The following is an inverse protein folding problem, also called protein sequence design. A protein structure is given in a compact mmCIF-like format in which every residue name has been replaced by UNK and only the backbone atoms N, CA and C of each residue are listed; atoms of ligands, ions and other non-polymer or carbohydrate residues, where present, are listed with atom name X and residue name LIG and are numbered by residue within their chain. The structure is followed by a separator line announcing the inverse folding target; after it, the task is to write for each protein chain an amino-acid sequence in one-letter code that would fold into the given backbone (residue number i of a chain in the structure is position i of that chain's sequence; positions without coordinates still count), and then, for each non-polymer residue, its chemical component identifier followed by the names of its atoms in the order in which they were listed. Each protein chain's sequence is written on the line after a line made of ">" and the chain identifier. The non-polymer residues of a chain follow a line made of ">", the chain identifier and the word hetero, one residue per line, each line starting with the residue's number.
data_IF_141871507200
#
_entry.id   IF_141871507200
#
_cell.length_a   1.000
_cell.length_b   1.000
_cell.length_c   1.000
_cell.angle_alpha   90.00
_cell.angle_beta   90.00
_cell.angle_gamma   90.00
#
_symmetry.space_group_name_H-M   'P 1'
#
loop_
_entity.id
_entity.type
_entity.pdbx_description
1 polymer ?
#
# COMPACT_ATOMS: atom_id res chain seq x y z
N UNK A 1 17.25 -25.69 -23.14
CA UNK A 1 16.30 -24.87 -22.21
C UNK A 1 15.43 -25.99 -21.81
N UNK A 2 15.64 -26.49 -20.22
CA UNK A 2 14.60 -27.69 -19.74
C UNK A 2 14.43 -26.56 -18.53
N UNK A 3 13.72 -25.51 -19.05
CA UNK A 3 13.06 -24.41 -18.36
C UNK A 3 11.62 -25.25 -17.83
N UNK A 4 11.83 -25.38 -16.82
CA UNK A 4 10.19 -26.06 -16.11
C UNK A 4 9.79 -24.69 -15.68
N UNK A 5 9.16 -24.07 -16.24
CA UNK A 5 8.47 -22.71 -15.80
C UNK A 5 6.78 -23.20 -16.63
N UNK A 6 6.24 -23.46 -15.68
CA UNK A 6 4.81 -24.20 -15.45
C UNK A 6 3.52 -22.80 -15.68
N UNK A 7 3.14 -23.60 -16.96
CA UNK A 7 2.08 -22.26 -17.87
C UNK A 7 0.79 -21.94 -16.59
N UNK A 8 0.92 -22.92 -15.39
CA UNK A 8 -0.21 -22.76 -14.03
C UNK A 8 -0.06 -22.16 -13.31
N UNK A 9 1.11 -21.08 -13.53
CA UNK A 9 1.99 -20.12 -12.46
C UNK A 9 1.70 -18.72 -13.43
N UNK A 10 1.17 -17.35 -12.50
CA UNK A 10 1.53 -16.37 -13.19
C UNK A 10 2.98 -15.55 -12.70
N UNK A 11 3.66 -14.80 -14.05
CA UNK A 11 5.14 -14.56 -13.57
C UNK A 11 4.65 -12.95 -13.37
N UNK A 12 5.90 -12.35 -13.05
CA UNK A 12 6.38 -11.09 -12.86
C UNK A 12 7.94 -10.96 -13.84
N UNK A 13 8.11 -10.83 -14.55
CA UNK A 13 9.19 -9.90 -15.30
C UNK A 13 9.50 -9.18 -14.94
N UNK A 14 10.65 -8.73 -14.47
CA UNK A 14 11.29 -7.33 -14.36
C UNK A 14 12.34 -6.71 -14.69
N UNK A 15 12.26 -5.66 -15.55
CA UNK A 15 12.98 -5.41 -16.28
C UNK A 15 13.89 -4.37 -15.78
N UNK A 16 15.30 -4.63 -16.33
CA UNK A 16 16.36 -3.06 -15.92
C UNK A 16 16.51 -2.23 -17.22
N UNK A 17 16.17 -1.52 -17.39
CA UNK A 17 16.63 -0.36 -18.54
C UNK A 17 18.04 0.53 -18.42
N UNK A 18 19.03 0.28 -19.60
CA UNK A 18 20.39 1.56 -19.67
C UNK A 18 20.13 1.62 -20.78
N UNK A 19 20.41 2.83 -21.46
CA UNK A 19 20.08 3.33 -22.44
C UNK A 19 20.93 2.34 -23.57
N UNK A 20 21.88 1.67 -23.60
CA UNK A 20 22.75 0.74 -24.63
C UNK A 20 21.63 -1.29 -24.75
N UNK A 21 21.35 -1.21 -23.35
CA UNK A 21 21.13 -3.10 -22.92
C UNK A 21 20.22 -3.01 -22.42
N UNK A 22 19.65 -4.05 -22.08
CA UNK A 22 18.59 -4.10 -20.61
C UNK A 22 18.69 -5.28 -20.74
N UNK A 23 18.34 -5.93 -19.01
CA UNK A 23 18.19 -7.27 -18.32
C UNK A 23 16.49 -7.67 -17.81
N UNK A 24 16.07 -9.00 -18.40
CA UNK A 24 14.95 -9.39 -18.09
C UNK A 24 15.14 -10.39 -16.46
N UNK A 25 14.47 -10.30 -15.38
CA UNK A 25 15.09 -11.64 -14.44
C UNK A 25 13.17 -11.96 -14.48
N UNK A 26 12.83 -13.12 -13.50
CA UNK A 26 11.40 -13.48 -13.32
C UNK A 26 12.19 -13.53 -11.61
N UNK A 27 11.27 -12.65 -10.66
CA UNK A 27 10.72 -12.93 -9.16
C UNK A 27 10.86 -14.36 -8.78
N UNK A 28 10.19 -14.96 -9.42
CA UNK A 28 9.92 -15.91 -8.88
C UNK A 28 10.82 -17.24 -9.34
N UNK A 29 11.93 -16.81 -9.95
CA UNK A 29 12.88 -18.11 -10.35
C UNK A 29 14.25 -16.95 -11.02
N UNK A 30 15.33 -17.04 -10.05
CA UNK A 30 16.43 -15.95 -10.05
C UNK A 30 17.49 -16.20 -10.35
N UNK A 31 17.40 -17.68 -11.07
CA UNK A 31 18.16 -18.03 -12.17
C UNK A 31 17.78 -17.78 -13.60
N UNK A 32 16.60 -17.32 -13.93
CA UNK A 32 15.98 -17.03 -15.39
C UNK A 32 16.76 -15.46 -15.64
N UNK A 33 17.56 -15.55 -16.37
CA UNK A 33 18.34 -14.32 -16.56
C UNK A 33 18.49 -14.07 -18.10
N UNK A 34 17.72 -12.68 -18.71
CA UNK A 34 18.11 -13.11 -19.97
C UNK A 34 18.61 -11.42 -20.42
N UNK A 35 19.54 -11.02 -21.46
CA UNK A 35 20.11 -9.62 -21.75
C UNK A 35 20.45 -9.40 -22.70
N UNK A 36 19.34 -8.06 -23.43
CA UNK A 36 18.99 -7.83 -24.80
C UNK A 36 19.78 -6.30 -24.84
N UNK A 37 19.86 -6.92 -26.33
CA UNK A 37 21.09 -5.35 -27.00
C UNK A 37 20.57 -5.10 -28.25
N UNK A 38 21.61 -4.16 -28.70
CA UNK A 38 21.11 -3.91 -30.40
C UNK A 38 21.86 -4.96 -31.15
N UNK A 39 22.35 -5.94 -30.50
CA UNK A 39 22.19 -7.26 -31.51
C UNK A 39 21.23 -8.69 -31.65
N UNK A 40 20.62 -8.08 -30.21
CA UNK A 40 19.57 -9.78 -30.40
C UNK A 40 19.49 -9.65 -28.77
N UNK A 41 19.02 -11.17 -28.21
CA UNK A 41 18.66 -10.92 -26.88
C UNK A 41 19.55 -12.55 -26.68
N UNK A 42 20.36 -13.44 -25.33
CA UNK A 42 21.04 -13.76 -24.68
C UNK A 42 20.43 -14.30 -23.21
N UNK A 43 20.30 -15.91 -23.28
CA UNK A 43 20.53 -16.16 -22.12
C UNK A 43 21.27 -16.74 -21.46
N UNK A 44 21.23 -16.26 -19.87
CA UNK A 44 22.77 -16.95 -18.99
C UNK A 44 22.49 -18.06 -18.65
N UNK A 45 23.47 -18.92 -18.40
CA UNK A 45 23.16 -20.30 -18.55
C UNK A 45 24.54 -20.91 -17.32
N UNK A 46 24.49 -21.93 -16.98
CA UNK A 46 25.68 -22.21 -16.53
C UNK A 46 27.33 -22.66 -17.02
N UNK A 47 27.51 -22.69 -18.37
CA UNK A 47 28.50 -22.68 -19.12
C UNK A 47 28.62 -21.17 -19.75
N UNK A 48 27.98 -20.20 -19.58
CA UNK A 48 27.86 -19.25 -20.62
C UNK A 48 26.70 -18.40 -20.85
N UNK A 49 27.24 -17.64 -22.13
CA UNK A 49 25.32 -16.53 -22.26
C UNK A 49 25.17 -17.97 -23.86
N UNK A 50 24.09 -17.75 -24.18
CA UNK A 50 23.36 -18.37 -25.17
C UNK A 50 22.80 -17.17 -26.19
N UNK A 51 22.86 -17.01 -27.65
CA UNK A 51 21.91 -16.37 -28.08
C UNK A 51 20.99 -16.80 -28.33
N UNK A 52 19.83 -16.18 -28.03
CA UNK A 52 18.28 -16.92 -28.15
C UNK A 52 18.28 -16.57 -29.39
N UNK A 53 18.32 -15.12 -30.10
CA UNK A 53 18.26 -14.78 -31.10
C UNK A 53 19.30 -13.44 -31.38
N UNK A 54 20.21 -13.55 -32.72
CA UNK A 54 20.92 -12.37 -32.96
C UNK A 54 20.25 -11.95 -34.41
N UNK A 55 20.04 -10.25 -34.12
CA UNK A 55 19.14 -9.50 -34.93
C UNK A 55 19.62 -8.20 -34.98
N UNK A 56 20.60 -7.59 -35.43
CA UNK A 56 20.36 -5.99 -35.33
C UNK A 56 19.12 -4.66 -35.65
N UNK A 57 18.55 -4.63 -34.12
CA UNK A 57 17.94 -3.71 -33.82
C UNK A 57 18.17 -2.79 -32.46
N UNK A 58 17.20 -2.39 -32.39
CA UNK A 58 17.38 -1.17 -30.73
C UNK A 58 17.30 -2.09 -29.87
N UNK A 59 17.99 -1.77 -28.75
CA UNK A 59 17.66 -2.93 -27.48
C UNK A 59 16.54 -2.82 -27.00
N UNK A 60 15.13 -2.15 -27.10
CA UNK A 60 14.00 -1.34 -26.94
C UNK A 60 13.33 -2.30 -27.79
N UNK A 61 13.97 -2.77 -29.18
CA UNK A 61 13.07 -3.89 -29.96
C UNK A 61 13.16 -5.20 -29.53
N UNK A 62 14.48 -5.65 -29.09
CA UNK A 62 14.93 -6.75 -28.96
C UNK A 62 14.31 -7.25 -27.69
N UNK A 63 13.99 -6.45 -26.49
CA UNK A 63 13.78 -6.23 -25.30
C UNK A 63 11.86 -6.81 -25.35
N UNK A 64 11.38 -6.05 -26.42
CA UNK A 64 9.99 -6.13 -26.81
C UNK A 64 10.02 -7.82 -26.88
N UNK A 65 10.56 -7.66 -28.14
CA UNK A 65 10.69 -9.44 -28.68
C UNK A 65 10.99 -10.49 -27.63
N UNK A 66 11.61 -10.27 -26.86
CA UNK A 66 12.10 -11.34 -25.56
C UNK A 66 10.96 -11.08 -24.76
N UNK A 67 10.65 -10.42 -24.16
CA UNK A 67 8.68 -9.93 -23.76
C UNK A 67 8.27 -11.21 -24.47
N UNK A 68 7.52 -10.68 -25.43
CA UNK A 68 6.24 -11.24 -26.32
C UNK A 68 7.02 -12.83 -26.49
N UNK A 69 7.68 -13.17 -27.00
CA UNK A 69 7.83 -14.79 -26.93
C UNK A 69 8.16 -14.95 -25.20
N UNK A 70 8.72 -14.73 -24.50
CA UNK A 70 8.15 -15.09 -22.87
C UNK A 70 6.69 -15.35 -22.69
N UNK A 71 6.05 -14.61 -23.29
CA UNK A 71 4.40 -13.88 -22.80
C UNK A 71 3.62 -15.53 -23.61
N UNK A 72 3.95 -16.69 -24.92
CA UNK A 72 3.84 -17.64 -25.14
C UNK A 72 4.08 -18.41 -24.48
N UNK A 73 5.26 -18.51 -23.71
CA UNK A 73 5.27 -19.60 -22.78
C UNK A 73 5.04 -19.54 -21.53
N UNK A 74 4.98 -18.59 -20.84
CA UNK A 74 4.18 -18.16 -19.18
C UNK A 74 3.37 -16.98 -19.55
N UNK A 75 2.50 -17.47 -18.34
CA UNK A 75 1.38 -16.36 -17.90
C UNK A 75 2.34 -14.92 -17.21
N UNK A 76 2.42 -13.80 -18.27
CA UNK A 76 2.46 -12.87 -18.34
C UNK A 76 1.34 -11.56 -17.40
N UNK A 77 1.48 -11.38 -16.31
CA UNK A 77 0.30 -10.62 -15.91
C UNK A 77 0.93 -8.94 -15.46
N UNK A 78 2.30 -8.58 -15.55
CA UNK A 78 2.54 -7.42 -16.11
C UNK A 78 3.63 -7.37 -15.73
N UNK A 79 4.31 -5.85 -16.39
CA UNK A 79 6.34 -5.75 -16.60
C UNK A 79 6.27 -4.97 -15.32
N UNK A 80 7.33 -5.14 -14.78
CA UNK A 80 8.22 -4.34 -13.81
C UNK A 80 9.04 -3.46 -14.37
N UNK A 81 9.07 -2.71 -14.38
CA UNK A 81 10.39 -1.50 -14.94
C UNK A 81 10.76 -0.71 -13.69
N UNK A 82 12.86 -0.67 -13.93
CA UNK A 82 13.26 -0.90 -13.15
C UNK A 82 14.14 0.54 -14.01
N UNK A 83 14.27 1.69 -13.26
CA UNK A 83 15.00 2.72 -13.63
C UNK A 83 15.93 2.74 -12.34
N UNK A 84 17.55 2.93 -12.83
CA UNK A 84 18.51 2.95 -11.67
C UNK A 84 19.24 3.87 -12.34
N UNK A 85 20.61 4.39 -11.60
CA UNK A 85 21.55 4.72 -12.21
C UNK A 85 22.14 4.41 -12.70
N UNK A 86 22.93 5.11 -13.64
CA UNK A 86 22.94 6.15 -14.36
C UNK A 86 21.46 6.60 -14.55
N UNK A 87 21.30 8.43 -14.29
CA UNK A 87 19.71 8.15 -14.48
C UNK A 87 19.42 8.03 -16.05
N UNK A 88 18.17 7.30 -16.69
CA UNK A 88 17.78 7.59 -17.85
C UNK A 88 17.46 9.03 -18.44
N UNK A 89 17.87 9.35 -20.09
CA UNK A 89 17.36 10.08 -20.48
C UNK A 89 16.19 10.48 -20.53
N UNK A 90 15.46 11.62 -20.62
CA UNK A 90 13.78 11.80 -20.88
C UNK A 90 13.79 11.07 -22.43
N UNK A 91 14.48 11.27 -23.00
CA UNK A 91 14.62 11.03 -24.99
C UNK A 91 14.00 9.26 -24.31
N UNK A 92 15.39 8.84 -24.06
CA UNK A 92 15.19 7.20 -23.87
C UNK A 92 13.88 6.64 -23.09
N UNK A 93 13.63 7.46 -21.87
CA UNK A 93 12.26 7.21 -22.08
C UNK A 93 11.23 7.17 -22.41
N UNK A 94 11.21 8.27 -23.28
CA UNK A 94 9.94 8.27 -24.64
C UNK A 94 9.94 7.21 -25.54
N UNK A 95 11.36 7.10 -26.40
CA UNK A 95 11.60 5.97 -26.87
C UNK A 95 11.26 4.30 -26.45
N UNK A 96 11.26 4.31 -25.08
CA UNK A 96 10.92 3.19 -24.58
C UNK A 96 9.05 3.07 -24.59
N UNK A 97 8.57 4.11 -24.13
CA UNK A 97 7.24 4.22 -24.07
C UNK A 97 6.36 4.48 -25.32
N UNK A 98 7.09 4.96 -26.24
CA UNK A 98 6.84 4.43 -27.92
C UNK A 98 6.29 3.46 -28.33
N UNK A 99 7.20 2.46 -27.69
CA UNK A 99 6.92 0.74 -28.05
C UNK A 99 5.24 0.26 -26.94
N UNK A 100 5.06 -0.23 -28.23
CA UNK A 100 3.30 -0.82 -27.56
C UNK A 100 3.73 -1.62 -26.21
N UNK A 101 4.48 -2.59 -26.49
CA UNK A 101 5.08 -4.02 -25.33
C UNK A 101 5.14 -2.76 -23.73
N UNK A 102 5.77 -1.93 -24.15
CA UNK A 102 6.08 -0.93 -22.48
C UNK A 102 5.03 -0.11 -22.43
N UNK A 103 4.30 0.75 -23.45
CA UNK A 103 3.67 1.33 -22.95
C UNK A 103 1.92 0.83 -22.25
N UNK A 104 1.42 -0.15 -22.19
CA UNK A 104 0.58 -0.71 -21.83
C UNK A 104 0.79 -2.04 -20.66
N UNK A 105 1.66 -2.75 -21.01
CA UNK A 105 1.40 -3.86 -20.36
C UNK A 105 2.03 -3.60 -18.68
N UNK A 106 3.10 -2.84 -18.60
CA UNK A 106 3.62 -2.29 -17.44
C UNK A 106 2.57 -2.27 -16.28
N UNK A 107 3.13 -2.87 -15.06
CA UNK A 107 1.89 -2.93 -13.62
C UNK A 107 2.70 -1.75 -13.04
N UNK A 108 4.15 -1.77 -12.58
CA UNK A 108 4.90 -1.20 -11.95
C UNK A 108 6.29 -0.61 -12.88
N UNK A 109 6.62 0.95 -12.16
CA UNK A 109 7.98 1.56 -12.15
C UNK A 109 8.35 1.69 -11.21
N UNK A 110 9.71 1.46 -10.95
CA UNK A 110 10.82 1.72 -9.72
C UNK A 110 11.21 2.77 -10.24
N UNK A 111 11.79 3.61 -9.42
CA UNK A 111 12.91 4.77 -9.76
C UNK A 111 13.85 4.51 -8.79
N UNK A 112 15.19 3.74 -8.50
CA UNK A 112 15.78 3.51 -7.31
C UNK A 112 17.01 4.17 -7.67
N UNK A 113 17.64 5.12 -6.74
CA UNK A 113 18.74 5.21 -6.38
C UNK A 113 19.38 6.89 -7.44
N UNK A 114 18.47 7.06 -8.37
CA UNK A 114 18.61 8.15 -9.34
C UNK A 114 18.64 9.06 -8.54
N UNK A 115 19.18 10.18 -9.30
CA UNK A 115 19.72 12.01 -8.90
C UNK A 115 18.51 12.18 -8.92
N UNK A 116 17.75 13.05 -8.33
CA UNK A 116 16.31 13.64 -8.73
C UNK A 116 16.27 14.51 -10.35
N UNK A 117 15.22 14.08 -11.19
CA UNK A 117 15.09 14.96 -12.54
C UNK A 117 13.28 15.31 -12.40
N UNK A 118 13.10 16.69 -12.38
CA UNK A 118 11.70 16.85 -12.62
C UNK A 118 11.12 16.59 -13.86
N UNK A 119 11.88 16.39 -14.40
CA UNK A 119 11.05 15.97 -16.29
C UNK A 119 11.07 14.67 -16.30
N UNK A 120 11.64 13.62 -15.29
CA UNK A 120 11.60 12.16 -15.49
C UNK A 120 10.71 11.95 -14.28
N UNK A 121 10.49 12.30 -13.66
CA UNK A 121 9.77 11.99 -12.05
C UNK A 121 8.32 12.41 -12.72
N UNK A 122 8.10 14.25 -13.41
CA UNK A 122 6.80 14.70 -13.84
C UNK A 122 6.59 13.69 -15.32
N UNK A 123 7.01 12.85 -15.96
CA UNK A 123 7.09 12.04 -17.19
C UNK A 123 5.54 10.62 -16.21
N UNK A 124 7.06 9.78 -15.32
CA UNK A 124 6.27 9.30 -14.79
C UNK A 124 4.90 9.55 -14.00
N UNK A 125 5.00 10.22 -13.34
CA UNK A 125 3.26 11.08 -12.36
C UNK A 125 2.17 11.16 -13.84
N UNK A 126 2.71 11.66 -14.36
CA UNK A 126 1.46 11.90 -15.54
C UNK A 126 1.27 10.87 -16.50
N UNK A 127 2.10 9.72 -16.15
CA UNK A 127 0.83 8.37 -16.26
C UNK A 127 0.17 7.51 -15.39
N UNK A 128 -0.43 7.80 -14.53
CA UNK A 128 -0.67 7.48 -13.31
C UNK A 128 -2.20 7.12 -13.13
N UNK A 129 -2.30 5.81 -13.19
CA UNK A 129 -3.59 4.66 -13.32
C UNK A 129 -3.66 4.01 -12.36
N UNK A 130 -4.97 3.94 -11.70
CA UNK A 130 -5.15 3.26 -10.52
C UNK A 130 -4.89 1.69 -10.37
N UNK A 131 -4.80 1.18 -11.79
CA UNK A 131 -4.16 -0.35 -11.53
C UNK A 131 -2.72 -0.75 -11.87
N UNK A 132 -1.81 0.36 -11.98
CA UNK A 132 -0.33 0.53 -11.75
C UNK A 132 0.23 1.27 -10.31
N UNK A 133 1.35 0.56 -10.27
CA UNK A 133 2.25 1.11 -8.98
C UNK A 133 3.76 2.10 -9.47
N UNK A 134 3.55 2.74 -8.75
CA UNK A 134 4.85 3.66 -8.70
C UNK A 134 5.39 3.46 -7.70
N UNK A 135 6.81 4.08 -7.61
CA UNK A 135 8.14 3.98 -6.25
C UNK A 135 9.23 4.05 -6.65
N UNK A 136 9.59 5.04 -5.76
CA UNK A 136 10.89 5.77 -5.77
C UNK A 136 11.25 5.49 -4.66
N UNK A 137 12.83 5.11 -4.61
CA UNK A 137 13.54 5.29 -3.34
C UNK A 137 15.09 5.11 -3.92
N UNK A 138 15.85 5.52 -2.41
CA UNK A 138 17.13 5.88 -2.39
C UNK A 138 17.43 7.18 -3.55
N UNK A 139 15.93 7.97 -3.30
CA UNK A 139 16.61 9.37 -4.09
C UNK A 139 15.91 10.25 -2.87
N UNK A 140 16.73 11.62 -3.38
CA UNK A 140 15.99 12.77 -2.68
C UNK A 140 15.75 13.43 -3.12
N UNK A 141 14.36 13.67 -2.84
CA UNK A 141 12.96 14.61 -3.43
C UNK A 141 13.55 16.13 -2.80
N UNK A 142 13.22 17.10 -4.04
CA UNK A 142 13.23 18.48 -3.55
C UNK A 142 12.21 18.42 -2.22
N UNK A 143 12.05 19.39 -1.36
CA UNK A 143 11.51 19.36 -0.43
C UNK A 143 9.74 20.76 -0.84
N UNK A 144 10.08 20.69 -2.08
CA UNK A 144 9.13 22.50 -2.31
C UNK A 144 8.38 21.39 -4.07
N UNK A 145 8.65 20.13 -3.69
CA UNK A 145 7.83 19.10 -5.42
C UNK A 145 6.61 19.03 -5.27
N UNK A 146 5.71 19.42 -6.01
CA UNK A 146 4.43 19.25 -6.43
C UNK A 146 3.78 18.93 -7.82
N UNK A 147 3.09 17.90 -7.10
CA UNK A 147 2.49 17.17 -8.36
C UNK A 147 1.27 16.79 -8.30
N UNK A 148 -0.03 17.31 -9.15
CA UNK A 148 -1.33 17.05 -8.82
C UNK A 148 -1.47 15.44 -9.11
N UNK A 149 -0.53 14.31 -9.53
CA UNK A 149 -0.85 12.89 -9.59
C UNK A 149 -0.18 12.19 -8.69
N UNK A 150 0.85 12.58 -8.04
CA UNK A 150 1.61 12.25 -6.85
C UNK A 150 0.85 11.04 -6.34
N UNK A 151 -0.75 10.82 -6.12
CA UNK A 151 -1.39 10.08 -5.04
C UNK A 151 -2.48 9.11 -6.43
N UNK A 152 -2.10 8.89 -7.31
CA UNK A 152 -3.31 8.66 -8.44
C UNK A 152 -2.85 7.34 -8.80
N UNK A 153 -1.73 6.68 -8.84
CA UNK A 153 -1.27 5.30 -8.44
C UNK A 153 -2.47 4.47 -7.56
N UNK A 154 -2.37 3.13 -8.45
CA UNK A 154 -2.96 1.94 -7.02
C UNK A 154 -2.16 1.98 -5.90
N UNK A 155 -0.90 1.87 -6.15
CA UNK A 155 -0.12 1.62 -5.44
C UNK A 155 0.59 2.89 -5.02
N UNK A 156 1.27 3.56 -4.49
CA UNK A 156 2.75 4.76 -4.55
C UNK A 156 3.49 4.35 -2.82
N UNK A 157 4.76 4.44 -3.62
CA UNK A 157 5.53 4.05 -2.31
C UNK A 157 6.87 5.66 -2.69
N UNK A 158 7.09 6.52 -1.67
CA UNK A 158 8.38 6.93 -1.76
C UNK A 158 8.42 6.87 -0.58
N UNK A 159 10.28 6.87 -0.94
CA UNK A 159 11.13 6.46 0.49
C UNK A 159 11.81 8.15 0.81
N UNK A 160 11.86 8.94 0.14
CA UNK A 160 11.73 10.07 0.93
C UNK A 160 10.23 11.17 0.48
N UNK A 161 9.76 10.90 1.34
CA UNK A 161 8.48 11.95 1.52
C UNK A 161 8.64 13.17 1.83
N UNK A 162 9.45 13.77 2.61
CA UNK A 162 10.15 14.64 3.12
C UNK A 162 9.07 16.10 2.22
N UNK A 163 8.95 15.88 1.49
CA UNK A 163 8.11 16.95 0.25
C UNK A 163 6.22 16.54 0.77
N UNK A 164 6.03 15.87 0.86
CA UNK A 164 4.72 15.40 1.40
C UNK A 164 4.11 16.26 2.50
N UNK A 165 2.95 17.19 2.05
CA UNK A 165 2.58 17.77 3.35
C UNK A 165 0.87 16.99 3.91
N UNK A 166 0.43 17.47 4.94
CA UNK A 166 -0.68 16.89 5.62
C UNK A 166 -1.91 17.45 4.20
N UNK A 167 -2.10 18.40 3.61
CA UNK A 167 -2.52 18.82 2.18
C UNK A 167 -2.54 18.35 1.02
N UNK A 168 -1.35 17.56 0.88
CA UNK A 168 -1.62 16.58 -0.08
C UNK A 168 -1.79 14.76 0.29
N UNK A 169 -1.94 14.54 1.74
CA UNK A 169 -2.07 13.31 2.10
C UNK A 169 -4.14 13.47 2.02
N UNK A 170 -4.33 14.76 1.95
CA UNK A 170 -5.63 14.88 2.20
C UNK A 170 -6.36 14.90 0.82
N UNK A 171 -5.47 15.14 -0.28
CA UNK A 171 -6.31 14.81 -1.85
C UNK A 171 -6.53 12.93 -1.97
N UNK A 172 -6.03 12.07 -1.11
CA UNK A 172 -5.75 10.54 -1.40
C UNK A 172 -7.39 10.22 -1.61
N UNK A 173 -7.57 9.37 -2.53
CA UNK A 173 -9.18 8.86 -2.76
C UNK A 173 -8.54 7.57 -3.48
N UNK A 174 -9.44 6.65 -2.63
CA UNK A 174 -9.76 4.96 -3.12
C UNK A 174 -8.66 4.56 -3.97
N UNK A 175 -6.96 4.50 -2.99
CA UNK A 175 -6.15 4.21 -3.52
C UNK A 175 -5.52 2.75 -2.87
N UNK A 176 -5.32 1.58 -3.24
CA UNK A 176 -4.82 0.56 -2.63
C UNK A 176 -3.57 0.98 -1.47
N UNK A 177 -2.51 1.53 -1.78
CA UNK A 177 -1.52 1.12 -1.18
C UNK A 177 -1.12 2.19 -1.13
N UNK A 178 -0.53 3.08 0.14
CA UNK A 178 0.72 4.52 0.12
C UNK A 178 1.61 4.15 1.00
N UNK A 179 2.89 4.47 0.38
CA UNK A 179 3.83 4.29 2.06
C UNK A 179 4.87 6.02 1.61
N UNK A 180 4.69 6.05 2.80
CA UNK A 180 5.95 7.14 3.08
C UNK A 180 6.87 7.11 4.12
N UNK A 181 8.17 6.59 3.60
CA UNK A 181 9.18 6.07 4.83
C UNK A 181 10.19 7.33 4.86
N UNK A 182 10.10 8.30 4.52
CA UNK A 182 10.98 9.56 5.54
C UNK A 182 9.96 10.98 5.35
N UNK A 183 9.50 11.13 6.55
CA UNK A 183 8.33 12.14 6.51
C UNK A 183 8.55 13.36 7.32
N UNK A 184 8.33 14.31 7.36
CA UNK A 184 8.96 15.58 7.69
C UNK A 184 7.03 15.99 8.95
N UNK A 185 6.42 14.94 9.11
CA UNK A 185 5.33 15.27 9.55
C UNK A 185 4.95 14.70 10.91
N UNK A 186 4.44 15.99 11.67
CA UNK A 186 4.74 15.42 12.93
C UNK A 186 3.29 14.22 13.76
N UNK A 187 3.66 14.37 15.01
CA UNK A 187 2.39 13.71 15.63
C UNK A 187 0.80 14.52 15.22
N UNK A 188 1.19 15.86 15.53
CA UNK A 188 -0.36 16.39 15.16
C UNK A 188 -0.75 16.25 13.60
N UNK A 189 0.23 15.93 12.54
CA UNK A 189 -0.41 15.76 11.54
C UNK A 189 -1.07 14.76 11.50
N UNK A 190 0.03 13.23 12.06
CA UNK A 190 -0.85 11.88 11.78
C UNK A 190 -2.05 11.98 11.96
N UNK A 191 -2.34 12.92 13.60
CA UNK A 191 -3.34 12.69 14.05
C UNK A 191 -5.09 13.15 13.61
N UNK A 192 -4.44 14.71 12.64
CA UNK A 192 -5.55 15.05 11.85
C UNK A 192 -5.58 14.25 10.74
N UNK A 193 -4.29 13.44 9.98
CA UNK A 193 -4.94 12.54 9.04
C UNK A 193 -5.52 11.50 9.59
N UNK A 194 -5.63 10.83 10.66
CA UNK A 194 -6.37 9.86 11.08
C UNK A 194 -7.54 9.76 11.62
N UNK A 195 -7.69 11.14 11.83
CA UNK A 195 -9.15 11.67 12.81
C UNK A 195 -9.83 11.88 10.86
N UNK A 196 -9.55 12.91 10.06
CA UNK A 196 -9.98 13.05 8.38
C UNK A 196 -10.79 11.90 7.69
N UNK A 197 -9.72 10.78 7.85
CA UNK A 197 -9.99 9.28 7.46
C UNK A 197 -11.15 8.81 8.16
N UNK A 198 -10.95 9.07 9.58
CA UNK A 198 -12.14 8.03 9.87
C UNK A 198 -13.96 8.77 9.87
N UNK A 199 -13.83 10.26 9.93
CA UNK A 199 -14.79 11.32 9.40
C UNK A 199 -15.32 11.38 7.97
N UNK A 200 -14.43 11.04 7.43
CA UNK A 200 -14.53 10.78 5.51
C UNK A 200 -15.72 9.81 5.50
N UNK A 201 -16.24 10.42 4.09
CA UNK A 201 -17.50 9.79 3.19
C UNK A 201 -16.93 8.91 2.35
N UNK A 202 -15.66 9.06 1.74
CA UNK A 202 -15.12 8.35 0.60
C UNK A 202 -14.38 7.66 1.31
N UNK A 203 -13.50 6.48 0.72
CA UNK A 203 -12.43 5.68 0.91
C UNK A 203 -11.37 6.11 0.50
N UNK A 204 -10.14 6.38 1.35
CA UNK A 204 -9.32 7.09 0.69
C UNK A 204 -8.07 5.81 0.38
N UNK A 205 -7.75 4.78 1.23
CA UNK A 205 -6.65 3.74 0.83
C UNK A 205 -7.60 3.12 1.38
N UNK A 206 -6.74 1.78 1.15
CA UNK A 206 -6.93 0.52 1.96
C UNK A 206 -5.50 0.25 2.68
N UNK A 207 -4.36 0.45 2.48
CA UNK A 207 -3.39 0.13 3.63
C UNK A 207 -2.04 1.60 3.37
N UNK A 208 -1.74 2.18 4.53
CA UNK A 208 -0.59 3.16 4.18
C UNK A 208 0.21 2.84 5.49
N UNK A 209 1.24 3.60 5.22
CA UNK A 209 2.64 3.40 5.91
C UNK A 209 2.57 4.77 6.42
N UNK A 210 2.65 5.16 7.36
CA UNK A 210 3.87 6.95 7.43
C UNK A 210 5.09 6.45 8.38
N UNK A 211 6.07 6.78 7.82
CA UNK A 211 7.02 7.02 9.18
C UNK A 211 7.53 8.61 9.21
N UNK A 212 8.06 8.60 9.78
CA UNK A 212 8.10 10.42 10.55
C UNK A 212 9.77 10.30 11.26
N UNK A 213 10.46 11.47 11.28
CA UNK A 213 11.45 11.20 11.66
C UNK A 213 11.81 11.27 13.30
N UNK A 214 10.71 11.63 13.72
CA UNK A 214 10.62 11.54 15.01
C UNK A 214 9.40 10.95 15.82
N UNK A 215 9.05 10.08 16.96
CA UNK A 215 8.20 9.49 17.48
C UNK A 215 6.64 10.22 17.26
N UNK A 216 6.35 9.64 16.62
CA UNK A 216 4.59 9.43 16.51
C UNK A 216 4.07 9.62 17.63
N UNK A 217 3.26 10.03 18.53
CA UNK A 217 2.24 10.17 19.64
C UNK A 217 0.59 10.28 18.66
N UNK A 218 -0.33 9.44 19.64
CA UNK A 218 -1.21 9.24 19.03
C UNK A 218 -2.09 9.58 20.29
N UNK A 219 -1.51 10.36 21.35
CA UNK A 219 -2.47 10.63 22.68
C UNK A 219 -3.65 11.48 22.02
N UNK A 220 -4.68 12.05 22.51
CA UNK A 220 -5.64 12.82 22.43
C UNK A 220 -6.62 11.85 21.00
N UNK A 221 -5.84 11.17 19.95
CA UNK A 221 -7.01 10.52 18.73
C UNK A 221 -8.05 9.76 19.40
N UNK A 222 -7.90 9.55 20.32
CA UNK A 222 -9.08 7.97 20.60
C UNK A 222 -10.32 8.67 22.12
N UNK A 223 -9.78 10.08 22.34
CA UNK A 223 -10.99 10.44 23.21
C UNK A 223 -12.14 10.09 23.10
N UNK A 224 -12.74 10.35 21.57
CA UNK A 224 -14.11 10.71 21.23
C UNK A 224 -14.62 9.21 20.37
N UNK A 225 -13.53 8.69 20.07
CA UNK A 225 -13.65 7.56 19.18
C UNK A 225 -13.84 6.06 20.19
N UNK A 226 -14.96 5.22 19.92
CA UNK A 226 -15.38 3.56 20.08
C UNK A 226 -13.54 2.97 19.47
N UNK A 227 -12.97 2.51 20.52
CA UNK A 227 -11.69 1.94 20.62
C UNK A 227 -11.57 0.70 21.01
N UNK A 228 -11.07 -0.63 20.02
CA UNK A 228 -10.90 -1.79 20.48
C UNK A 228 -9.11 -1.94 20.36
N UNK A 229 -8.57 -2.31 21.44
CA UNK A 229 -7.17 -2.59 21.47
C UNK A 229 -6.73 -3.93 21.29
N UNK A 230 -5.64 -4.48 20.60
CA UNK A 230 -4.90 -5.65 20.49
C UNK A 230 -3.86 -5.84 21.16
N UNK A 231 -3.09 -6.40 21.69
CA UNK A 231 -1.82 -6.29 21.93
C UNK A 231 -1.73 -7.47 21.17
N UNK A 232 -0.09 -6.82 20.49
CA UNK A 232 0.84 -7.97 19.48
C UNK A 232 1.89 -7.60 19.93
N UNK A 233 2.44 -8.25 21.01
CA UNK A 233 3.54 -8.60 22.04
C UNK A 233 3.74 -7.01 22.65
N UNK A 234 4.44 -6.72 23.24
CA UNK A 234 4.91 -5.21 23.91
C UNK A 234 6.51 -5.17 22.81
N UNK A 235 6.38 -3.75 22.61
CA UNK A 235 5.45 -2.74 22.76
C UNK A 235 5.09 -2.21 21.71
N UNK A 236 4.37 -3.07 20.93
CA UNK A 236 3.59 -2.89 19.50
C UNK A 236 1.84 -3.00 20.15
N UNK A 237 1.30 -2.18 19.97
CA UNK A 237 -0.61 -2.13 20.31
C UNK A 237 -0.93 -1.37 18.69
N UNK A 238 -1.89 -2.43 18.71
CA UNK A 238 -3.33 -2.38 17.38
C UNK A 238 -4.24 -2.06 18.17
N UNK A 239 -4.76 -0.81 17.07
CA UNK A 239 -6.06 0.25 17.29
C UNK A 239 -7.45 -0.44 16.19
N UNK A 240 -8.53 -1.22 16.68
CA UNK A 240 -9.85 -0.86 16.09
C UNK A 240 -10.61 0.17 16.11
N UNK A 241 -10.91 1.01 14.92
CA UNK A 241 -11.67 1.63 15.33
C UNK A 241 -12.90 1.88 13.84
N UNK A 242 -13.95 2.46 14.19
CA UNK A 242 -14.98 2.58 12.95
C UNK A 242 -15.37 3.84 12.39
N UNK A 243 -15.40 3.35 10.82
CA UNK A 243 -15.62 5.04 10.10
C UNK A 243 -16.95 5.32 10.78
N UNK A 244 -17.21 6.30 10.52
CA UNK A 244 -18.39 7.39 10.82
C UNK A 244 -19.42 7.27 10.03
N UNK A 245 -19.19 7.35 8.36
CA UNK A 245 -19.88 7.14 7.51
C UNK A 245 -20.24 5.85 7.50
N UNK A 246 -21.78 5.71 7.28
CA UNK A 246 -22.39 4.62 6.61
C UNK A 246 -21.74 4.07 5.46
N UNK A 247 -21.90 4.82 4.68
CA UNK A 247 -21.67 4.94 2.92
C UNK A 247 -20.67 4.58 2.61
N UNK A 248 -19.19 3.74 3.42
CA UNK A 248 -18.17 3.64 3.06
C UNK A 248 -18.02 2.12 2.97
N UNK A 249 -16.96 1.52 1.83
CA UNK A 249 -16.99 0.04 1.76
C UNK A 249 -16.28 -0.47 3.32
N UNK A 250 -15.19 0.31 3.32
CA UNK A 250 -14.19 -0.26 4.29
C UNK A 250 -14.43 0.45 5.66
N UNK A 251 -15.40 -0.23 6.61
CA UNK A 251 -16.12 0.52 7.68
C UNK A 251 -15.03 0.27 8.85
N UNK A 252 -14.08 -0.61 8.95
CA UNK A 252 -13.39 -0.40 9.83
C UNK A 252 -12.02 0.13 9.73
N UNK A 253 -11.13 0.31 10.39
CA UNK A 253 -9.69 0.63 10.51
C UNK A 253 -9.03 0.39 11.30
N UNK A 254 -7.68 -0.40 10.80
CA UNK A 254 -6.68 -0.49 12.19
C UNK A 254 -5.87 0.15 11.81
N UNK A 255 -5.27 0.50 12.88
CA UNK A 255 -4.22 1.22 13.52
C UNK A 255 -2.66 0.56 14.17
N UNK A 256 -2.09 0.13 13.55
CA UNK A 256 -0.75 -0.24 14.27
C UNK A 256 0.35 0.85 14.23
N UNK A 257 0.46 1.17 15.21
CA UNK A 257 1.73 1.92 15.74
C UNK A 257 2.55 1.63 16.13
N UNK A 258 3.40 1.86 16.19
CA UNK A 258 5.03 1.76 16.30
C UNK A 258 5.78 3.21 16.63
N UNK A 259 7.50 3.07 17.31
CA UNK A 259 7.81 4.29 17.75
C UNK A 259 7.61 5.74 17.09
N UNK A 260 8.45 5.37 15.26
CA UNK A 260 8.19 6.05 14.60
C UNK A 260 7.65 5.96 12.99
N UNK A 261 6.26 5.49 13.24
CA UNK A 261 6.01 4.58 12.23
C UNK A 261 4.20 4.30 12.56
N UNK A 262 3.12 4.89 11.92
CA UNK A 262 2.16 4.58 11.68
C UNK A 262 1.52 3.47 10.15
N UNK A 263 1.07 2.36 10.45
CA UNK A 263 0.17 1.70 9.50
C UNK A 263 -0.77 1.56 9.82
N UNK A 264 -1.79 1.95 8.59
CA UNK A 264 -3.44 1.88 8.81
C UNK A 264 -3.33 1.20 7.75
N UNK A 265 -4.74 0.21 8.06
CA UNK A 265 -5.11 -0.58 7.08
C UNK A 265 -7.12 -0.87 7.27
N UNK A 266 -7.42 -0.44 5.99
CA UNK A 266 -8.88 -0.24 6.43
C UNK A 266 -9.49 -1.42 5.72
N UNK A 267 -10.72 -2.15 6.08
CA UNK A 267 -11.21 -3.07 6.26
C UNK A 267 -12.58 -3.63 5.59
N UNK A 268 -13.52 -4.14 4.83
CA UNK A 268 -14.67 -4.68 5.24
C UNK A 268 -15.14 -5.44 6.01
N UNK A 269 -16.34 -5.38 6.19
CA UNK A 269 -16.71 -5.93 7.70
C UNK A 269 -16.99 -7.82 7.22
N UNK A 270 -16.55 -8.49 5.97
CA UNK A 270 -16.48 -9.93 5.44
C UNK A 270 -15.33 -9.84 4.81
N UNK A 271 -14.60 -8.96 4.97
CA UNK A 271 -13.26 -9.17 4.31
C UNK A 271 -12.05 -10.17 4.93
N UNK A 272 -11.78 -10.83 4.11
CA UNK A 272 -10.51 -12.64 5.01
C UNK A 272 -9.31 -11.49 4.54
N UNK A 273 -8.87 -11.55 5.96
CA UNK A 273 -7.07 -10.82 6.11
C UNK A 273 -6.55 -12.25 6.13
N UNK A 274 -5.04 -12.26 5.25
CA UNK A 274 -4.20 -13.37 5.70
C UNK A 274 -3.11 -12.76 5.82
N UNK A 275 -2.72 -12.94 7.08
CA UNK A 275 -1.55 -12.13 7.55
C UNK A 275 -0.49 -13.74 7.79
N UNK A 276 0.32 -14.04 6.72
CA UNK A 276 1.37 -14.84 6.74
C UNK A 276 0.21 -16.37 6.79
N UNK A 277 0.22 -17.52 7.34
CA UNK A 277 -0.01 -18.48 7.69
C UNK A 277 -1.89 -17.93 8.61
N UNK A 278 -1.84 -17.09 9.33
CA UNK A 278 -3.04 -16.52 10.18
C UNK A 278 -3.87 -16.00 8.80
N UNK A 279 -5.31 -16.13 9.28
CA UNK A 279 -6.35 -15.75 8.50
C UNK A 279 -7.24 -15.54 10.27
N UNK A 280 -7.21 -13.83 10.06
CA UNK A 280 -7.79 -13.04 10.85
C UNK A 280 -9.05 -12.80 10.63
N UNK A 281 -10.01 -12.93 11.01
CA UNK A 281 -11.36 -12.74 11.18
C UNK A 281 -12.20 -11.64 11.29
N UNK A 282 -11.80 -10.80 10.50
CA UNK A 282 -12.71 -9.17 10.58
C UNK A 282 -13.68 -8.93 10.47
N UNK A 283 -14.87 -10.01 10.48
CA UNK A 283 -16.02 -10.23 11.10
C UNK A 283 -16.27 -10.19 12.46
N UNK A 284 -15.13 -11.17 13.12
CA UNK A 284 -15.35 -11.04 14.82
C UNK A 284 -15.10 -9.59 15.04
N UNK A 285 -13.88 -8.82 14.88
CA UNK A 285 -14.03 -7.36 15.18
C UNK A 285 -14.82 -6.80 15.00
N UNK A 286 -15.72 -6.88 13.40
CA UNK A 286 -16.16 -5.63 13.34
C UNK A 286 -17.98 -5.97 13.90
N UNK A 287 -17.82 -6.77 14.34
CA UNK A 287 -19.14 -7.42 15.30
C UNK A 287 -18.76 -6.85 16.81
N UNK A 288 -17.41 -7.07 17.48
CA UNK A 288 -17.44 -6.64 18.45
C UNK A 288 -17.26 -5.04 18.74
N UNK A 289 -16.53 -4.37 17.67
CA UNK A 289 -16.67 -2.79 17.27
C UNK A 289 -18.33 -2.52 17.31
N UNK A 290 -18.99 -3.13 16.56
CA UNK A 290 -20.66 -2.32 16.39
C UNK A 290 -21.74 -2.55 18.07
N UNK A 291 -20.85 -3.45 18.60
CA UNK A 291 -21.56 -3.66 19.89
C UNK A 291 -20.99 -2.21 21.06
N UNK A 292 -19.81 -2.45 21.13
CA UNK A 292 -18.90 -1.38 21.32
C UNK A 292 -19.79 -0.27 21.72
N UNK A 293 -19.95 0.24 20.20
CA UNK A 293 -20.77 1.33 19.54
C UNK A 293 -22.10 1.74 20.03
N UNK A 294 -22.57 0.37 20.07
CA UNK A 294 -23.58 0.77 21.01
C UNK A 294 -24.19 0.60 22.23
N UNK A 295 -23.35 0.35 22.84
CA UNK A 295 -22.76 -0.02 24.17
C UNK A 295 -22.65 1.47 24.55
N UNK A 296 -21.40 2.04 24.16
CA UNK A 296 -21.15 3.80 24.13
C UNK A 296 -22.17 4.47 24.16
N UNK A 297 -23.43 4.68 23.03
CA UNK A 297 -24.61 5.17 23.19
C UNK A 297 -25.45 4.96 24.17
N UNK A 298 -25.69 3.44 24.62
CA UNK A 298 -27.03 3.46 25.55
C UNK A 298 -26.18 3.99 26.81
N UNK A 299 -24.73 4.01 26.94
CA UNK A 299 -24.36 4.54 28.33
C UNK A 299 -24.59 5.93 28.28
N UNK A 300 -23.81 6.82 27.29
CA UNK A 300 -24.44 8.43 26.93
C UNK A 300 -25.88 8.67 27.63
N UNK A 301 -27.31 7.99 26.78
CA UNK A 301 -28.65 8.01 26.92
C UNK A 301 -28.95 7.73 28.21
N UNK A 302 -27.93 6.69 29.47
CA UNK A 302 -28.14 6.06 30.56
C UNK A 302 -27.79 7.64 31.20
N UNK A 303 -26.59 8.18 31.35
CA UNK A 303 -26.17 9.73 31.48
C UNK A 303 -27.03 10.62 31.54
N UNK A 304 -27.19 10.97 30.31
CA UNK A 304 -28.19 11.62 30.30
C UNK A 304 -29.98 11.79 30.53
N UNK A 305 -30.06 10.79 30.79
CA UNK A 305 -31.98 10.60 31.03
C UNK A 305 -32.17 10.75 32.90
N UNK A 306 -33.29 11.19 32.94
CA UNK A 306 -33.92 11.60 34.20
C UNK A 306 -35.24 10.67 34.63
N UNK A 307 -35.41 9.38 34.16
CA UNK A 307 -36.39 9.24 34.34
C UNK A 307 -35.98 7.58 34.78
N UNK A 308 -36.15 7.33 35.95
CA UNK A 308 -35.95 6.26 36.64
C UNK A 308 -36.50 5.05 35.74
N UNK A 309 -37.41 5.01 35.52
CA UNK A 309 -37.93 3.70 34.47
C UNK A 309 -37.01 3.42 33.18
N UNK A 310 -36.84 4.25 32.48
CA UNK A 310 -35.59 4.23 31.58
C UNK A 310 -34.37 3.85 31.98
N UNK A 311 -34.01 4.44 32.97
CA UNK A 311 -32.48 3.96 33.67
C UNK A 311 -32.48 2.23 33.98
N UNK A 312 -33.98 1.65 34.44
CA UNK A 312 -34.12 0.14 34.70
C UNK A 312 -33.51 -0.37 33.42
N UNK A 313 -34.35 -0.01 32.17
CA UNK A 313 -34.05 -0.89 31.20
C UNK A 313 -32.75 -0.50 30.31
N UNK A 314 -32.26 0.86 30.57
CA UNK A 314 -30.62 1.31 30.12
C UNK A 314 -29.91 0.36 30.78
N UNK A 315 -29.43 0.04 31.70
CA UNK A 315 -28.98 -0.54 32.74
C UNK A 315 -29.00 -2.12 32.18
N UNK A 316 -30.20 -2.19 32.17
CA UNK A 316 -30.25 -4.06 31.70
C UNK A 316 -29.52 -4.35 30.16
N UNK A 317 -30.19 -3.62 29.05
CA UNK A 317 -29.42 -3.76 27.85
C UNK A 317 -27.99 -3.71 27.64
N UNK A 318 -27.78 -2.20 28.85
CA UNK A 318 -25.98 -1.99 28.91
C UNK A 318 -25.74 -3.63 28.77
N UNK A 319 -26.33 -4.31 30.46
CA UNK A 319 -25.69 -5.41 30.99
C UNK A 319 -25.52 -6.60 29.82
N UNK A 320 -26.64 -6.50 29.49
CA UNK A 320 -26.87 -7.86 27.65
C UNK A 320 -25.87 -7.53 26.97
N UNK A 321 -25.45 -5.78 26.76
CA UNK A 321 -24.29 -5.92 25.70
C UNK A 321 -22.64 -6.23 26.23
N UNK A 322 -22.77 -6.25 27.62
CA UNK A 322 -21.64 -6.40 28.43
C UNK A 322 -20.79 -7.97 28.58
N UNK A 323 -22.38 -8.90 28.70
CA UNK A 323 -21.82 -10.44 28.45
C UNK A 323 -21.54 -10.54 27.63
N UNK A 324 -22.28 -10.13 26.19
CA UNK A 324 -22.08 -10.45 24.51
C UNK A 324 -20.90 -10.40 24.60
N UNK A 325 -20.09 -8.93 24.64
CA UNK A 325 -19.28 -8.17 24.33
C UNK A 325 -17.91 -9.51 24.76
N UNK A 326 -18.13 -9.58 26.33
CA UNK A 326 -17.01 -10.75 27.05
C UNK A 326 -17.08 -12.33 26.26
N UNK A 327 -18.26 -12.75 25.81
CA UNK A 327 -18.30 -14.00 25.39
C UNK A 327 -17.51 -14.29 24.02
N UNK A 328 -16.91 -12.45 23.24
CA UNK A 328 -16.56 -12.27 21.69
C UNK A 328 -14.94 -12.38 22.94
N UNK A 329 -14.42 -12.71 23.91
CA UNK A 329 -13.39 -12.61 24.07
C UNK A 329 -12.50 -11.34 24.47
N UNK A 330 -13.40 -10.09 24.86
CA UNK A 330 -13.13 -8.85 25.07
C UNK A 330 -12.82 -8.72 26.81
N UNK A 331 -12.21 -8.21 26.86
CA UNK A 331 -11.53 -7.93 28.24
C UNK A 331 -11.28 -6.31 28.35
N UNK A 332 -11.93 -5.54 29.77
CA UNK A 332 -11.22 -4.03 29.56
C UNK A 332 -9.92 -4.27 30.74
N UNK A 333 -9.09 -2.95 29.97
CA UNK A 333 -7.55 -3.33 30.93
C UNK A 333 -7.79 -1.23 30.44
N UNK A 334 -7.15 -0.93 32.03
CA UNK A 334 -7.36 1.08 32.20
C UNK A 334 -8.11 1.13 31.28
N UNK A 335 -9.68 1.04 31.51
CA UNK A 335 -10.89 1.55 31.43
C UNK A 335 -11.21 1.07 29.74
N UNK A 336 -10.27 0.77 28.94
CA UNK A 336 -10.10 0.13 27.21
C UNK A 336 -10.30 -1.17 26.77
N UNK A 337 -11.30 -1.30 26.14
CA UNK A 337 -11.54 -2.63 25.71
C UNK A 337 -10.57 -3.07 25.21
N UNK A 338 -10.27 -4.18 24.82
CA UNK A 338 -9.05 -5.27 24.75
C UNK A 338 -9.00 -6.46 24.13
N UNK A 339 -8.51 -7.15 23.19
CA UNK A 339 -8.56 -8.52 22.48
C UNK A 339 -7.50 -9.11 22.13
#
# INVERSE_FOLDING_TARGET
>A
MEVRLIKKRYYYPEIVFHESDSFITLREDPSFKVWCNSFGYKSKGERGNYWLQYKKRTSIQNTSLAIIRLSHVINITGLRIHFTKPNPSLVFLKKIFSNNTFKTVWNKITLYGIEFNSEIVNFFLNMADRRKEFQIFNSDMPLDFKHKNAFKFGTTDYGDARYVTLSDMFQIRGVENVSLGRTTLTSINVRHFIARFISSADDMFKWMQIRAMETIQLEGLFNNLVVLERHADSPNIGYFTLAMSSSRIYKLLFIYHNIDSVTLSAWKPSEVVKYGNTKKEVKKVYVIMKLLKRKKTLEKKFEESRDATKWRELSNRIQKLKRKIHKLGVVYRDGRATI
#
